data_IF_505094621674
#
_entry.id   IF_505094621674
#
_cell.length_a   1.000
_cell.length_b   1.000
_cell.length_c   1.000
_cell.angle_alpha   90.00
_cell.angle_beta   90.00
_cell.angle_gamma   90.00
#
_symmetry.space_group_name_H-M   'P 1'
#
loop_
_entity.id
_entity.type
_entity.pdbx_description
1 polymer ?
#
# COMPACT_ATOMS: atom_id res chain seq x y z
N UNK A 1 16.18 -29.73 37.28
CA UNK A 1 16.38 -28.07 36.92
C UNK A 1 16.11 -28.72 35.46
N UNK A 2 14.78 -28.42 34.75
CA UNK A 2 14.05 -27.85 34.32
C UNK A 2 14.31 -26.51 33.48
N UNK A 3 14.11 -26.82 32.16
CA UNK A 3 13.76 -25.31 31.66
C UNK A 3 14.30 -25.14 29.65
N UNK A 4 14.28 -25.88 29.14
CA UNK A 4 15.21 -25.95 27.79
C UNK A 4 14.25 -26.31 26.49
N UNK A 5 12.83 -25.70 27.13
CA UNK A 5 11.63 -25.79 26.04
C UNK A 5 10.73 -24.62 26.61
N UNK A 6 11.18 -23.43 27.17
CA UNK A 6 10.51 -22.26 26.91
C UNK A 6 10.74 -21.55 25.45
N UNK A 7 9.68 -22.25 24.81
CA UNK A 7 9.00 -21.53 23.35
C UNK A 7 10.09 -20.76 22.92
N UNK A 8 11.02 -20.39 21.64
CA UNK A 8 11.23 -19.88 20.84
C UNK A 8 9.51 -18.71 19.92
N UNK A 9 9.17 -17.44 21.19
CA UNK A 9 8.26 -17.15 20.42
C UNK A 9 9.13 -16.26 19.00
N UNK A 10 8.57 -17.01 18.33
CA UNK A 10 9.05 -16.41 16.61
C UNK A 10 8.63 -14.84 16.80
N UNK A 11 9.88 -14.21 16.81
CA UNK A 11 9.65 -12.90 16.94
C UNK A 11 8.89 -12.19 15.62
N UNK A 12 7.84 -12.48 15.91
CA UNK A 12 7.23 -12.10 14.27
C UNK A 12 7.24 -10.59 14.19
N UNK A 13 8.54 -10.36 13.11
CA UNK A 13 9.02 -8.99 13.15
C UNK A 13 7.65 -8.36 12.54
N UNK A 14 7.09 -7.27 13.09
CA UNK A 14 5.78 -6.62 13.33
C UNK A 14 5.98 -5.83 11.95
N UNK A 15 5.26 -6.16 10.80
CA UNK A 15 5.02 -5.90 9.44
C UNK A 15 4.36 -4.42 9.70
N UNK A 16 5.29 -3.21 9.44
CA UNK A 16 4.69 -1.41 9.03
C UNK A 16 4.56 -1.72 7.64
N UNK A 17 3.15 -2.28 7.29
CA UNK A 17 2.98 -1.67 6.07
C UNK A 17 2.03 -0.54 5.57
N UNK A 18 1.52 0.09 4.62
CA UNK A 18 0.49 0.96 4.21
C UNK A 18 -0.92 0.12 4.31
N UNK A 19 -1.26 0.74 4.72
CA UNK A 19 -2.65 0.60 4.44
C UNK A 19 -3.59 1.06 3.46
N UNK A 20 -4.22 0.65 2.09
CA UNK A 20 -5.17 1.15 1.49
C UNK A 20 -6.48 1.15 2.01
N UNK A 21 -7.63 2.15 1.73
CA UNK A 21 -9.00 1.53 2.25
C UNK A 21 -9.91 1.95 1.43
N UNK A 22 -11.21 1.33 0.64
CA UNK A 22 -12.20 1.96 -0.27
C UNK A 22 -13.36 1.88 0.55
N UNK A 23 -14.15 3.04 0.58
CA UNK A 23 -15.81 3.22 0.75
C UNK A 23 -16.92 3.59 -0.21
N UNK A 24 -17.35 2.14 -0.73
CA UNK A 24 -18.65 2.70 -1.67
C UNK A 24 -20.04 2.88 -1.12
N UNK A 25 -20.40 4.62 -1.34
CA UNK A 25 -22.11 5.34 -0.71
C UNK A 25 -22.62 5.63 -1.71
N UNK A 26 -23.75 5.30 -2.04
CA UNK A 26 -24.58 6.34 -2.80
C UNK A 26 -24.00 6.53 -4.28
N UNK A 27 -23.73 5.42 -4.62
CA UNK A 27 -22.98 5.80 -6.10
C UNK A 27 -22.01 6.63 -6.10
N UNK A 28 -21.33 7.09 -4.90
CA UNK A 28 -19.73 7.08 -4.93
C UNK A 28 -19.09 6.64 -4.23
N UNK A 29 -17.51 6.88 -4.70
CA UNK A 29 -16.37 5.63 -4.14
C UNK A 29 -15.40 6.93 -3.56
N UNK A 30 -14.79 6.86 -2.64
CA UNK A 30 -13.64 7.45 -1.89
C UNK A 30 -12.45 6.15 -1.33
N UNK A 31 -11.07 6.43 -1.73
CA UNK A 31 -10.39 5.68 -1.62
C UNK A 31 -9.07 6.72 -0.74
N UNK A 32 -8.25 6.12 0.76
CA UNK A 32 -8.02 6.41 1.19
C UNK A 32 -6.55 5.59 1.67
N UNK A 33 -5.46 6.47 2.61
CA UNK A 33 -4.52 5.48 2.66
C UNK A 33 -3.55 6.35 3.84
N UNK A 34 -2.80 5.33 4.62
CA UNK A 34 -1.69 6.00 5.90
C UNK A 34 -0.43 6.84 5.51
N UNK A 35 -0.20 6.46 4.48
CA UNK A 35 0.85 7.11 3.37
C UNK A 35 2.54 7.60 4.47
N UNK A 36 2.30 6.12 5.04
CA UNK A 36 3.54 5.53 5.13
C UNK A 36 4.62 5.24 4.34
N UNK A 37 5.74 5.05 4.44
CA UNK A 37 7.07 5.04 3.50
C UNK A 37 8.16 4.43 5.07
N UNK A 38 8.40 2.78 5.32
CA UNK A 38 9.31 2.17 5.80
C UNK A 38 10.19 1.59 5.10
N UNK A 39 11.31 1.81 5.86
CA UNK A 39 12.40 0.85 5.68
C UNK A 39 12.85 0.10 6.38
N UNK A 40 13.23 -1.08 6.89
CA UNK A 40 12.95 -2.15 8.30
C UNK A 40 11.81 -1.68 8.97
N UNK A 41 12.03 -1.51 10.38
CA UNK A 41 11.69 -0.60 11.04
C UNK A 41 11.22 0.45 11.47
N UNK A 42 12.00 1.45 10.62
CA UNK A 42 12.43 2.86 10.45
C UNK A 42 11.18 3.21 9.47
N UNK A 43 10.36 4.38 9.97
CA UNK A 43 9.14 5.10 9.05
C UNK A 43 10.11 6.48 8.55
N UNK A 44 10.51 6.53 6.98
CA UNK A 44 11.27 7.64 6.19
C UNK A 44 10.69 8.67 6.11
N UNK A 45 9.20 8.44 5.85
CA UNK A 45 8.60 9.64 5.17
C UNK A 45 6.70 9.35 5.03
N UNK A 46 6.39 10.48 6.09
CA UNK A 46 4.92 10.37 6.01
C UNK A 46 4.12 10.96 5.03
N UNK A 47 4.41 11.21 4.09
CA UNK A 47 3.64 12.07 2.77
C UNK A 47 3.67 11.56 1.61
N UNK A 48 3.93 9.35 1.61
CA UNK A 48 3.66 9.18 0.03
C UNK A 48 2.48 9.53 -0.55
N UNK A 49 1.89 9.86 -1.55
CA UNK A 49 1.19 9.54 -2.44
C UNK A 49 0.76 8.31 -2.96
N UNK A 50 0.26 7.45 -2.22
CA UNK A 50 -0.41 6.15 -2.77
C UNK A 50 -1.16 5.59 -2.69
N UNK A 51 -2.27 7.01 -3.05
CA UNK A 51 -3.18 7.12 -4.35
C UNK A 51 -3.35 8.25 -5.23
N UNK A 52 -3.82 7.91 -6.42
CA UNK A 52 -3.61 8.57 -7.58
C UNK A 52 -4.78 8.49 -8.59
N UNK A 53 -5.00 9.27 -9.26
CA UNK A 53 -6.17 9.94 -10.20
C UNK A 53 -5.05 9.11 -11.51
N UNK A 54 -5.38 8.25 -12.17
CA UNK A 54 -5.27 7.67 -13.34
C UNK A 54 -6.29 7.68 -14.74
N UNK A 55 -5.54 7.42 -15.99
CA UNK A 55 -6.54 7.82 -17.24
C UNK A 55 -7.20 8.67 -17.46
N UNK A 56 -6.99 10.04 -17.36
CA UNK A 56 -7.65 11.49 -17.31
C UNK A 56 -8.55 11.67 -16.08
N UNK A 57 -8.36 11.18 -14.61
CA UNK A 57 -8.87 11.20 -13.98
C UNK A 57 -10.13 10.77 -13.28
N UNK A 58 -10.33 9.66 -14.08
CA UNK A 58 -11.76 8.52 -14.43
C UNK A 58 -11.18 7.64 -13.66
N UNK A 59 -10.18 7.20 -13.18
CA UNK A 59 -9.74 6.01 -12.50
C UNK A 59 -9.24 6.33 -11.11
N UNK A 60 -9.80 6.11 -9.93
CA UNK A 60 -9.32 6.18 -9.04
C UNK A 60 -7.99 4.91 -8.20
N UNK A 61 -6.49 4.82 -8.18
CA UNK A 61 -6.03 3.69 -7.63
C UNK A 61 -5.11 3.91 -6.46
N UNK A 62 -5.08 2.91 -5.74
CA UNK A 62 -4.31 2.91 -4.59
C UNK A 62 -3.46 1.69 -4.16
N UNK A 63 -1.81 1.86 -3.47
CA UNK A 63 -1.07 0.43 -3.79
C UNK A 63 -0.91 0.36 -2.03
N UNK A 64 -0.68 -0.72 -1.64
CA UNK A 64 -0.40 -1.06 -0.59
C UNK A 64 0.82 -1.67 -0.88
N UNK A 65 2.01 -1.27 -0.20
CA UNK A 65 3.59 -2.17 -0.79
C UNK A 65 4.54 -1.28 -1.22
N UNK A 66 5.60 -1.39 -1.88
CA UNK A 66 6.51 -0.72 -1.78
C UNK A 66 6.49 0.28 -2.41
N UNK A 67 7.24 1.34 -2.43
CA UNK A 67 6.50 2.45 -2.95
C UNK A 67 7.40 2.49 -4.64
N UNK A 68 8.59 2.29 -5.03
CA UNK A 68 9.11 1.89 -6.34
C UNK A 68 8.18 0.90 -7.16
N UNK A 69 7.58 -0.17 -6.58
CA UNK A 69 6.59 -0.96 -7.03
C UNK A 69 5.55 -0.42 -7.38
N UNK A 70 4.66 0.24 -6.71
CA UNK A 70 3.76 1.31 -6.99
C UNK A 70 3.84 2.02 -7.91
N UNK A 71 5.41 3.04 -8.26
CA UNK A 71 5.44 3.76 -9.39
C UNK A 71 5.66 3.05 -10.30
N UNK A 72 6.08 1.87 -10.59
CA UNK A 72 6.05 1.13 -11.84
C UNK A 72 4.47 0.50 -12.42
N UNK A 73 3.84 -0.16 -11.29
CA UNK A 73 2.17 -0.63 -11.75
C UNK A 73 1.30 0.42 -11.89
N UNK A 74 1.35 1.72 -11.26
CA UNK A 74 0.74 2.46 -11.94
C UNK A 74 1.13 3.14 -13.30
N UNK A 75 2.45 3.05 -13.86
CA UNK A 75 2.86 3.05 -15.20
C UNK A 75 2.26 2.43 -15.95
N UNK A 76 2.14 1.08 -15.54
CA UNK A 76 1.82 -0.07 -16.56
C UNK A 76 0.38 -0.23 -16.58
N UNK A 77 -0.27 0.79 -15.78
CA UNK A 77 -1.72 -0.04 -16.04
C UNK A 77 -2.04 1.32 -16.36
N UNK A 78 -2.10 2.33 -16.36
CA UNK A 78 -2.22 3.77 -17.35
C UNK A 78 -1.47 3.15 -18.69
N UNK A 79 -0.86 3.07 -18.78
CA UNK A 79 -0.54 2.78 -20.70
C UNK A 79 -1.92 1.21 -21.14
N UNK A 80 -2.38 0.49 -20.21
CA UNK A 80 -3.02 -0.31 -20.37
C UNK A 80 -4.60 0.53 -20.55
N UNK A 81 -4.71 1.30 -19.75
CA UNK A 81 -6.33 1.76 -19.80
C UNK A 81 -6.40 2.73 -21.28
N UNK A 82 -4.90 3.35 -21.79
CA UNK A 82 -4.97 4.06 -22.59
C UNK A 82 -5.01 3.58 -24.09
N UNK A 83 -4.60 2.09 -24.20
CA UNK A 83 -4.77 1.19 -25.01
C UNK A 83 -6.14 0.35 -24.97
N UNK A 84 -6.91 0.36 -24.27
CA UNK A 84 -8.21 -0.59 -23.72
C UNK A 84 -9.01 -0.02 -23.25
N UNK A 85 -9.07 1.06 -22.77
CA UNK A 85 -10.18 1.97 -21.74
C UNK A 85 -10.90 3.15 -22.48
#
# INVERSE_FOLDING_TARGET
MNGLLATAVLEVEKIRGTTILSVRRHGKVVIGGDGQVSMGNTVMKGNARKVRRLYKGQVLAGFAGATADAFTLFERFEGKLEKHG
#
